data_IF_487679244090
#
_entry.id   IF_487679244090
#
_cell.length_a   1.000
_cell.length_b   1.000
_cell.length_c   1.000
_cell.angle_alpha   90.00
_cell.angle_beta   90.00
_cell.angle_gamma   90.00
#
_symmetry.space_group_name_H-M   'P 1'
#
loop_
_entity.id
_entity.type
_entity.pdbx_description
1 polymer ?
#
# COMPACT_ATOMS: atom_id res chain seq x y z
N UNK A 1 20.15 -35.86 48.71
CA UNK A 1 20.72 -34.84 48.26
C UNK A 1 20.69 -34.78 46.64
N UNK A 2 19.57 -33.88 46.40
CA UNK A 2 19.60 -33.48 45.05
C UNK A 2 18.64 -32.16 44.93
N UNK A 3 18.79 -30.96 44.86
CA UNK A 3 18.37 -30.01 44.89
C UNK A 3 18.42 -29.39 43.00
N UNK A 4 17.52 -29.34 42.88
CA UNK A 4 17.35 -29.05 41.14
C UNK A 4 17.71 -27.44 41.19
N UNK A 5 18.00 -27.01 39.88
CA UNK A 5 18.76 -26.00 39.66
C UNK A 5 17.52 -25.31 38.78
N UNK A 6 16.66 -24.55 39.51
CA UNK A 6 15.66 -23.69 38.96
C UNK A 6 16.13 -22.44 38.62
N UNK A 7 17.00 -21.76 38.79
CA UNK A 7 17.61 -20.95 38.20
C UNK A 7 18.01 -20.15 37.18
N UNK A 8 17.87 -21.13 35.63
CA UNK A 8 18.04 -20.57 34.53
C UNK A 8 17.03 -20.99 33.45
N UNK A 9 15.91 -20.94 34.14
CA UNK A 9 14.46 -20.63 32.77
C UNK A 9 13.65 -18.84 32.82
N UNK A 10 14.08 -18.33 33.39
CA UNK A 10 13.27 -16.68 33.56
C UNK A 10 13.86 -16.00 32.93
N UNK A 11 15.30 -16.31 32.07
CA UNK A 11 15.61 -15.24 31.27
C UNK A 11 15.44 -15.36 29.35
N UNK A 12 14.21 -16.15 29.13
CA UNK A 12 13.90 -16.37 27.99
C UNK A 12 12.15 -16.04 27.59
N UNK A 13 11.67 -15.14 28.12
CA UNK A 13 10.35 -14.65 27.88
C UNK A 13 10.44 -13.21 28.16
N UNK A 14 11.69 -12.35 27.91
CA UNK A 14 11.73 -11.20 27.83
C UNK A 14 12.26 -11.12 26.51
N UNK A 15 11.62 -10.15 25.64
CA UNK A 15 11.78 -9.33 24.34
C UNK A 15 10.52 -9.89 23.23
N UNK A 16 9.22 -9.69 23.19
CA UNK A 16 8.28 -8.71 22.79
C UNK A 16 7.52 -7.90 22.95
N UNK A 17 8.17 -6.80 23.17
CA UNK A 17 7.68 -5.61 23.31
C UNK A 17 6.80 -5.04 22.30
N UNK A 18 5.45 -5.39 22.19
CA UNK A 18 4.38 -4.90 20.98
C UNK A 18 4.55 -3.56 21.11
N UNK A 19 5.44 -2.52 21.15
CA UNK A 19 4.63 -1.13 20.80
C UNK A 19 3.95 -1.51 19.75
N UNK A 20 2.69 -0.83 19.82
CA UNK A 20 1.46 -0.79 18.90
C UNK A 20 2.19 -0.18 17.09
N UNK A 21 2.82 -1.13 16.40
CA UNK A 21 3.39 -0.52 15.70
C UNK A 21 2.01 0.06 14.54
N UNK A 22 2.29 0.48 14.37
CA UNK A 22 1.06 1.67 12.76
C UNK A 22 1.61 0.83 11.87
N UNK A 23 0.79 -0.13 11.71
CA UNK A 23 0.86 -1.15 9.72
C UNK A 23 0.94 0.15 8.41
N UNK A 24 1.58 -0.73 7.94
CA UNK A 24 2.28 0.26 6.57
C UNK A 24 1.50 -0.55 5.95
N UNK A 25 0.38 -0.07 4.61
CA UNK A 25 -0.05 -0.87 3.78
C UNK A 25 0.23 0.02 2.67
N UNK A 26 0.29 -1.13 1.53
CA UNK A 26 0.76 -0.85 0.10
C UNK A 26 0.14 -1.49 -0.64
N UNK A 27 -0.77 -0.54 -1.39
CA UNK A 27 -1.60 -0.85 -2.44
C UNK A 27 -1.19 -0.75 -4.21
N UNK A 28 -1.12 -1.78 -4.93
CA UNK A 28 -0.11 -2.08 -5.85
C UNK A 28 -1.02 -2.06 -7.07
N UNK A 29 -0.79 -0.93 -7.84
CA UNK A 29 -1.34 -0.45 -9.13
C UNK A 29 -3.09 0.44 -8.46
N UNK A 30 -3.32 1.27 -9.40
CA UNK A 30 -4.63 2.42 -9.40
C UNK A 30 -5.53 2.05 -10.27
N UNK A 31 -5.69 1.27 -10.40
CA UNK A 31 -7.14 0.65 -10.97
C UNK A 31 -8.62 0.58 -10.49
N UNK A 32 -9.45 -0.20 -10.61
CA UNK A 32 -10.30 0.53 -9.75
C UNK A 32 -10.36 -0.19 -8.37
N UNK A 33 -10.14 -1.63 -8.14
CA UNK A 33 -9.72 -2.33 -7.23
C UNK A 33 -8.31 -0.94 -5.67
N UNK A 34 -7.27 -1.27 -6.60
CA UNK A 34 -6.76 0.04 -5.59
C UNK A 34 -6.83 1.48 -5.30
N UNK A 35 -7.79 1.85 -6.22
CA UNK A 35 -8.01 3.41 -6.19
C UNK A 35 -9.46 3.14 -4.64
N UNK A 36 -10.38 2.19 -5.36
CA UNK A 36 -11.41 2.09 -4.07
C UNK A 36 -10.89 1.63 -3.11
N UNK A 37 -9.91 0.64 -2.50
CA UNK A 37 -8.71 0.48 -1.11
C UNK A 37 -8.33 1.97 -0.61
N UNK A 38 -8.06 2.78 -1.80
CA UNK A 38 -7.08 3.56 -1.09
C UNK A 38 -8.51 5.23 -0.53
N UNK A 39 -9.30 4.99 -1.43
CA UNK A 39 -10.14 6.14 -0.76
C UNK A 39 -11.12 5.47 -0.09
N UNK A 40 -11.46 4.31 0.53
CA UNK A 40 -12.23 3.72 1.48
C UNK A 40 -10.92 3.81 2.64
N UNK A 41 -9.58 3.58 2.69
CA UNK A 41 -8.49 3.40 3.72
C UNK A 41 -8.72 5.10 4.05
N UNK A 42 -8.22 5.81 3.35
CA UNK A 42 -8.28 7.35 3.44
C UNK A 42 -9.68 8.07 4.28
N UNK A 43 -11.14 7.82 4.05
CA UNK A 43 -12.06 7.86 4.64
C UNK A 43 -12.02 7.35 6.07
N UNK A 44 -12.08 6.08 6.29
CA UNK A 44 -12.53 4.95 7.08
C UNK A 44 -11.02 5.26 8.49
N UNK A 45 -9.94 5.91 7.96
CA UNK A 45 -8.50 5.85 9.22
C UNK A 45 -8.17 6.99 9.16
N UNK A 46 -7.92 7.69 10.61
CA UNK A 46 -6.94 8.33 10.96
C UNK A 46 -5.70 8.41 10.44
N UNK A 47 -4.96 9.56 10.30
CA UNK A 47 -3.89 9.82 9.70
C UNK A 47 -2.79 8.99 11.12
N UNK A 48 -3.06 8.81 11.71
CA UNK A 48 -2.23 7.71 12.82
C UNK A 48 -2.36 6.67 13.05
N UNK A 49 -3.36 6.37 12.11
CA UNK A 49 -3.98 4.35 12.87
C UNK A 49 -2.96 3.60 10.84
N UNK A 50 -3.14 4.38 10.43
CA UNK A 50 -2.19 3.67 9.14
C UNK A 50 -0.97 4.51 8.42
N UNK A 51 0.07 3.56 7.38
CA UNK A 51 0.70 4.77 6.76
C UNK A 51 0.80 4.11 5.23
N UNK A 52 -0.22 4.31 4.49
CA UNK A 52 -0.58 3.78 3.15
C UNK A 52 -0.15 4.48 2.03
N UNK A 53 0.70 3.48 1.37
CA UNK A 53 1.33 4.12 -0.22
C UNK A 53 0.19 3.33 -1.08
N UNK A 54 0.20 4.33 -2.16
CA UNK A 54 -0.39 3.78 -3.60
C UNK A 54 0.74 4.27 -4.76
N UNK A 55 1.35 2.57 -5.16
CA UNK A 55 2.19 2.43 -6.60
C UNK A 55 1.16 2.47 -7.69
N UNK A 56 1.25 3.25 -8.65
CA UNK A 56 0.42 2.86 -9.84
C UNK A 56 1.89 3.72 -11.29
N UNK A 57 1.51 2.91 -12.14
CA UNK A 57 2.50 3.19 -13.44
C UNK A 57 1.98 4.60 -13.96
N UNK A 58 0.67 5.45 -13.98
CA UNK A 58 0.22 6.07 -14.39
C UNK A 58 0.07 7.17 -13.52
N UNK A 59 0.10 8.63 -13.57
CA UNK A 59 -0.46 9.35 -12.51
C UNK A 59 -1.90 9.66 -12.55
N UNK A 60 -2.58 8.84 -13.52
CA UNK A 60 -3.94 9.18 -13.19
C UNK A 60 -5.00 7.66 -13.40
N UNK A 61 -5.82 7.62 -12.90
CA UNK A 61 -7.10 6.27 -13.39
C UNK A 61 -7.59 6.35 -14.56
N UNK A 62 -7.79 5.57 -15.27
CA UNK A 62 -8.44 5.80 -17.00
C UNK A 62 -9.34 4.76 -16.71
N UNK A 63 -10.92 5.40 -16.98
CA UNK A 63 -11.84 4.30 -16.97
C UNK A 63 -11.88 3.23 -18.71
N UNK A 64 -12.06 2.35 -17.65
CA UNK A 64 -11.28 1.30 -18.84
C UNK A 64 -13.05 1.15 -19.46
N UNK A 65 -14.23 1.28 -18.90
CA UNK A 65 -15.26 1.33 -19.74
C UNK A 65 -15.34 2.46 -20.66
N UNK A 66 -14.78 3.47 -20.76
CA UNK A 66 -14.66 4.65 -21.81
C UNK A 66 -13.83 4.12 -22.96
N UNK A 67 -13.21 3.09 -22.71
CA UNK A 67 -11.79 3.22 -23.46
C UNK A 67 -12.06 2.27 -25.30
N UNK A 68 -13.63 2.21 -25.45
CA UNK A 68 -14.53 1.97 -26.40
C UNK A 68 -14.57 3.27 -27.37
N UNK A 69 -15.00 4.64 -26.44
CA UNK A 69 -15.06 5.43 -26.72
C UNK A 69 -13.84 6.63 -27.35
N UNK A 70 -12.72 5.96 -26.88
CA UNK A 70 -11.71 6.90 -27.22
C UNK A 70 -10.66 6.14 -28.28
N UNK A 71 -11.21 4.69 -28.32
CA UNK A 71 -10.87 4.29 -29.74
C UNK A 71 -11.47 4.72 -31.23
N UNK A 72 -12.65 5.32 -30.68
CA UNK A 72 -13.75 5.13 -31.96
C UNK A 72 -13.70 6.93 -31.87
N UNK A 73 -12.65 7.47 -31.61
CA UNK A 73 -12.29 9.02 -31.42
C UNK A 73 -13.56 9.73 -30.87
N UNK A 74 -15.05 9.25 -30.35
CA UNK A 74 -15.74 10.28 -29.97
C UNK A 74 -15.55 10.51 -28.55
N UNK A 75 -14.94 10.35 -27.56
CA UNK A 75 -14.35 10.73 -26.42
C UNK A 75 -12.75 11.43 -26.44
N UNK A 76 -12.14 12.32 -26.31
CA UNK A 76 -10.82 12.56 -25.85
C UNK A 76 -10.26 11.63 -24.46
N UNK A 77 -8.70 11.54 -25.03
CA UNK A 77 -8.45 10.07 -24.04
C UNK A 77 -8.15 10.93 -22.72
N UNK A 78 -8.01 12.31 -22.56
CA UNK A 78 -8.26 13.73 -21.51
C UNK A 78 -8.77 13.36 -20.79
N UNK A 79 -10.45 13.32 -21.39
CA UNK A 79 -11.85 13.17 -20.77
C UNK A 79 -11.93 11.46 -20.47
N UNK A 80 -11.14 10.68 -20.46
CA UNK A 80 -11.43 9.36 -19.76
C UNK A 80 -10.60 9.37 -18.53
N UNK A 81 -9.88 10.10 -18.03
CA UNK A 81 -8.64 9.79 -16.69
C UNK A 81 -9.16 11.23 -15.88
N UNK A 82 -8.88 10.26 -14.66
CA UNK A 82 -9.15 10.38 -13.54
C UNK A 82 -7.84 10.70 -12.95
N UNK A 83 -7.32 12.34 -12.31
CA UNK A 83 -5.72 12.03 -11.73
C UNK A 83 -5.79 11.86 -10.65
N UNK A 84 -5.25 11.03 -9.86
CA UNK A 84 -5.07 10.75 -8.10
C UNK A 84 -4.64 11.81 -7.26
N UNK A 85 -3.90 12.55 -7.63
CA UNK A 85 -3.70 14.12 -7.24
C UNK A 85 -4.49 14.76 -6.78
N UNK A 86 -5.99 14.96 -7.45
CA UNK A 86 -6.93 15.05 -7.99
C UNK A 86 -8.40 14.65 -6.85
N UNK A 87 -7.65 13.54 -6.02
CA UNK A 87 -8.88 12.41 -5.67
C UNK A 87 -8.18 12.11 -4.22
N UNK A 88 -6.87 11.68 -4.45
CA UNK A 88 -6.37 11.20 -3.07
C UNK A 88 -5.56 12.87 -2.30
N UNK A 89 -5.64 12.42 -0.75
CA UNK A 89 -5.49 13.49 0.01
C UNK A 89 -4.40 12.85 0.76
N UNK A 90 -2.98 14.08 0.29
CA UNK A 90 -1.56 13.88 0.34
C UNK A 90 -0.95 13.49 1.65
N UNK A 91 -1.88 14.14 2.41
CA UNK A 91 -1.68 13.90 4.28
C UNK A 91 -2.13 12.09 4.49
N UNK A 92 -2.68 11.87 4.04
CA UNK A 92 -3.21 10.10 4.17
C UNK A 92 -2.29 9.12 3.37
N UNK A 93 -2.60 9.92 1.92
CA UNK A 93 -1.86 8.74 0.94
C UNK A 93 -0.45 9.22 -0.06
N UNK A 94 0.27 8.35 0.78
CA UNK A 94 2.02 8.44 0.01
C UNK A 94 1.08 7.91 -1.73
N UNK A 95 1.41 9.15 -2.89
CA UNK A 95 1.29 8.03 -4.36
C UNK A 95 2.50 8.10 -4.90
N UNK A 96 3.04 7.19 -5.39
CA UNK A 96 4.13 7.02 -5.68
C UNK A 96 3.71 6.70 -7.68
N UNK A 97 4.75 7.58 -8.53
CA UNK A 97 4.16 6.95 -9.95
C UNK A 97 5.60 6.19 -10.34
N UNK A 98 5.14 5.07 -10.39
CA UNK A 98 6.43 3.84 -10.60
C UNK A 98 5.46 2.53 -11.04
N UNK A 99 6.54 1.79 -12.13
CA UNK A 99 6.30 0.35 -12.21
C UNK A 99 6.55 -0.80 -11.13
N UNK A 100 5.74 -1.58 -10.74
CA UNK A 100 6.04 -2.69 -9.58
C UNK A 100 7.01 -3.62 -10.79
N UNK A 101 8.06 -3.82 -10.79
CA UNK A 101 8.60 -5.27 -10.83
C UNK A 101 8.87 -6.24 -10.56
N UNK A 102 8.93 -6.72 -8.82
CA UNK A 102 8.66 -7.63 -8.46
C UNK A 102 8.42 -7.49 -6.95
N UNK A 103 7.35 -8.95 -6.73
CA UNK A 103 7.03 -8.64 -5.58
C UNK A 103 7.41 -10.03 -4.52
N UNK A 104 7.77 -9.75 -3.28
CA UNK A 104 7.92 -10.92 -2.69
C UNK A 104 7.03 -11.25 -1.32
N UNK A 105 5.66 -11.89 -1.56
CA UNK A 105 4.80 -11.39 -0.42
C UNK A 105 5.50 -12.39 0.96
N UNK A 106 6.01 -13.45 0.97
CA UNK A 106 6.81 -14.33 2.11
C UNK A 106 7.43 -13.45 2.88
N UNK A 107 7.98 -11.50 2.57
CA UNK A 107 8.86 -10.95 2.73
C UNK A 107 8.16 -9.17 3.10
N UNK A 108 7.06 -9.54 3.12
CA UNK A 108 6.11 -8.32 2.68
C UNK A 108 6.61 -7.08 2.25
N UNK A 109 7.39 -7.04 0.68
CA UNK A 109 8.43 -6.92 0.12
C UNK A 109 8.13 -6.56 -1.44
N UNK A 110 8.01 -5.33 -1.29
CA UNK A 110 8.07 -5.32 -2.85
C UNK A 110 9.43 -4.45 -3.98
N UNK A 111 9.62 -4.49 -5.10
CA UNK A 111 10.60 -3.93 -5.60
C UNK A 111 9.78 -2.65 -6.59
N UNK A 112 10.02 -1.25 -6.87
CA UNK A 112 10.22 -0.42 -7.92
C UNK A 112 10.87 0.26 -7.98
N UNK A 113 11.39 0.61 -9.29
CA UNK A 113 12.03 1.41 -9.89
C UNK A 113 13.89 1.65 -9.14
N UNK A 114 13.62 -0.06 -8.36
CA UNK A 114 15.48 0.04 -7.82
C UNK A 114 15.36 -0.08 -6.39
N UNK A 115 13.98 0.64 -5.40
CA UNK A 115 13.73 0.97 -4.52
C UNK A 115 12.58 -0.35 -3.59
N UNK A 116 13.55 -0.75 -2.83
CA UNK A 116 12.92 -1.67 -2.13
C UNK A 116 12.10 -1.30 -1.36
N UNK A 117 10.90 -1.62 -1.36
CA UNK A 117 9.76 -1.45 -0.07
C UNK A 117 9.15 -2.29 1.01
N UNK A 118 9.00 -2.39 2.44
CA UNK A 118 8.82 -3.40 3.05
C UNK A 118 7.17 -3.14 3.54
N UNK A 119 6.11 -3.53 3.30
CA UNK A 119 4.81 -3.51 3.63
C UNK A 119 3.89 -4.48 3.64
N UNK A 120 2.33 -4.10 4.21
CA UNK A 120 1.69 -5.26 3.77
C UNK A 120 0.85 -4.59 2.55
N UNK A 121 0.60 -5.66 1.57
CA UNK A 121 0.25 -5.25 0.03
C UNK A 121 -1.56 -5.99 0.33
N UNK A 122 -1.69 -5.23 -0.31
CA UNK A 122 -3.69 -4.77 -0.39
C UNK A 122 -4.13 -5.58 -1.85
#
# INVERSE_FOLDING_TARGET
>A
MSQINIRNQVNQHTQHSHALKIPRILILGGGYGGLKTALTLQRSLPENKAQITMISKHDYHYQTTLLHKVAIGTLSARKARIYYRKILDSSKVAFIKDKVLEIHPDKKRSFAGGVGLSMIIL
#
